data_IF_803829338893
#
_entry.id   IF_803829338893
#
_cell.length_a   1.000
_cell.length_b   1.000
_cell.length_c   1.000
_cell.angle_alpha   90.00
_cell.angle_beta   90.00
_cell.angle_gamma   90.00
#
_symmetry.space_group_name_H-M   'P 1'
#
loop_
_entity.id
_entity.type
_entity.pdbx_description
1 polymer ?
#
# COMPACT_ATOMS: atom_id res chain seq x y z
N UNK A 1 12.35 -14.24 24.02
CA UNK A 1 11.48 -13.32 23.49
C UNK A 1 10.50 -13.28 23.88
N UNK A 2 10.35 -11.77 24.09
CA UNK A 2 9.07 -11.63 25.16
C UNK A 2 8.30 -11.60 23.47
N UNK A 3 6.42 -12.63 23.59
CA UNK A 3 5.71 -12.33 23.11
C UNK A 3 5.48 -11.17 22.61
N UNK A 4 4.66 -11.19 21.57
CA UNK A 4 4.75 -9.46 21.13
C UNK A 4 2.97 -10.31 21.54
N UNK A 5 2.45 -9.09 22.03
CA UNK A 5 1.31 -9.08 22.33
C UNK A 5 -0.03 -8.86 21.04
N UNK A 6 -0.57 -9.98 21.00
CA UNK A 6 -1.87 -9.94 20.25
C UNK A 6 -2.26 -8.22 19.67
N UNK A 7 -2.36 -8.07 18.90
CA UNK A 7 -2.86 -6.89 18.37
C UNK A 7 -4.62 -6.80 18.65
N UNK A 8 -4.98 -8.08 18.16
CA UNK A 8 -6.89 -8.27 17.80
C UNK A 8 -7.37 -9.25 19.03
N UNK A 9 -8.25 -9.50 19.85
CA UNK A 9 -8.28 -10.49 20.57
C UNK A 9 -9.16 -11.55 19.28
N UNK A 10 -9.06 -13.07 19.86
CA UNK A 10 -9.35 -13.94 19.24
C UNK A 10 -10.37 -14.58 19.47
N UNK A 11 -11.27 -15.36 18.73
CA UNK A 11 -12.98 -15.69 18.78
C UNK A 11 -12.97 -17.08 17.58
N UNK A 12 -13.80 -18.14 17.96
CA UNK A 12 -14.48 -18.82 17.00
C UNK A 12 -15.07 -18.27 15.71
N UNK A 13 -15.00 -18.58 14.64
CA UNK A 13 -15.88 -18.39 13.62
C UNK A 13 -17.30 -18.40 13.79
N UNK A 14 -18.01 -19.55 14.36
CA UNK A 14 -19.05 -19.46 15.12
C UNK A 14 -19.72 -18.47 16.03
N UNK A 15 -18.82 -18.17 16.84
CA UNK A 15 -18.85 -17.32 17.74
C UNK A 15 -19.37 -15.56 17.50
N UNK A 16 -18.48 -15.10 16.40
CA UNK A 16 -18.72 -13.76 16.05
C UNK A 16 -19.75 -14.24 14.82
N UNK A 17 -20.60 -15.61 14.77
CA UNK A 17 -21.37 -15.02 13.41
C UNK A 17 -20.98 -15.95 11.66
N UNK A 18 -19.94 -16.26 11.95
CA UNK A 18 -19.47 -17.06 10.61
C UNK A 18 -19.25 -18.42 10.88
N UNK A 19 -19.65 -19.53 9.45
CA UNK A 19 -19.57 -20.58 9.54
C UNK A 19 -18.01 -21.20 8.97
N UNK A 20 -17.47 -21.84 9.59
CA UNK A 20 -16.77 -22.39 10.04
C UNK A 20 -16.28 -22.72 8.09
N UNK A 21 -17.63 -23.75 7.26
CA UNK A 21 -17.08 -23.99 6.42
C UNK A 21 -17.17 -22.98 4.95
N UNK A 22 -17.65 -21.34 5.78
CA UNK A 22 -17.32 -20.20 5.16
C UNK A 22 -15.70 -19.90 4.58
N UNK A 23 -15.57 -20.40 5.17
CA UNK A 23 -13.93 -19.94 5.95
C UNK A 23 -13.38 -20.75 4.95
N UNK A 24 -13.31 -22.33 5.14
CA UNK A 24 -12.77 -23.46 4.33
C UNK A 24 -13.22 -23.32 2.55
N UNK A 25 -14.73 -22.56 2.23
CA UNK A 25 -14.73 -22.40 1.14
C UNK A 25 -13.99 -21.48 0.42
N UNK A 26 -13.81 -20.33 1.33
CA UNK A 26 -13.13 -19.47 0.72
C UNK A 26 -11.69 -19.79 0.45
N UNK A 27 -10.83 -20.79 1.07
CA UNK A 27 -9.17 -21.22 1.37
C UNK A 27 -9.54 -22.04 0.25
N UNK A 28 -10.07 -23.05 -0.19
CA UNK A 28 -10.37 -23.86 -1.69
C UNK A 28 -10.69 -23.26 -2.61
N UNK A 29 -11.12 -22.07 -2.81
CA UNK A 29 -11.50 -21.52 -3.61
C UNK A 29 -10.32 -20.98 -4.28
N UNK A 30 -9.60 -20.03 -3.10
CA UNK A 30 -8.13 -19.08 -3.39
C UNK A 30 -7.05 -20.19 -4.09
N UNK A 31 -6.85 -21.88 -3.71
CA UNK A 31 -6.17 -22.84 -4.29
C UNK A 31 -6.40 -23.10 -5.32
N UNK A 32 -7.80 -23.00 -5.78
CA UNK A 32 -8.71 -23.63 -6.78
C UNK A 32 -8.24 -22.56 -8.11
N UNK A 33 -8.46 -21.65 -7.97
CA UNK A 33 -7.50 -20.51 -8.38
C UNK A 33 -6.33 -20.10 -8.49
N UNK A 34 -5.54 -20.98 -7.96
CA UNK A 34 -3.59 -21.17 -7.68
C UNK A 34 -3.51 -19.83 -7.13
N UNK A 35 -4.28 -18.68 -5.95
CA UNK A 35 -3.83 -17.45 -5.74
C UNK A 35 -2.78 -17.59 -4.98
N UNK A 36 -1.90 -17.06 -5.21
CA UNK A 36 -0.25 -16.84 -4.25
C UNK A 36 -0.66 -15.95 -2.95
N UNK A 37 -1.57 -16.57 -2.01
CA UNK A 37 -1.46 -16.09 -0.85
C UNK A 37 0.17 -16.19 0.26
N UNK A 38 0.63 -15.04 0.28
CA UNK A 38 1.32 -14.93 1.56
C UNK A 38 0.65 -15.02 2.75
N UNK A 39 -0.40 -14.06 3.37
CA UNK A 39 -1.21 -14.35 4.66
C UNK A 39 -2.88 -14.04 4.37
N UNK A 40 -3.34 -14.59 5.46
CA UNK A 40 -4.97 -14.26 5.00
C UNK A 40 -5.61 -14.19 6.59
N UNK A 41 -5.91 -12.68 7.18
CA UNK A 41 -6.56 -12.52 8.48
C UNK A 41 -7.82 -12.36 7.90
N UNK A 42 -9.40 -13.17 9.02
CA UNK A 42 -10.63 -12.34 8.62
C UNK A 42 -10.95 -11.58 10.29
N UNK A 43 -11.23 -11.10 10.16
CA UNK A 43 -11.66 -9.83 11.29
C UNK A 43 -13.69 -9.67 11.23
N UNK A 44 -13.95 -10.21 12.45
CA UNK A 44 -15.77 -9.93 13.09
C UNK A 44 -15.66 -9.35 14.09
N UNK A 45 -16.35 -8.52 14.21
CA UNK A 45 -17.06 -7.82 15.42
C UNK A 45 -15.64 -7.87 16.43
N UNK A 46 -14.48 -7.23 15.87
CA UNK A 46 -13.30 -6.81 16.56
C UNK A 46 -12.74 -7.99 17.42
N UNK A 47 -13.03 -9.08 16.56
CA UNK A 47 -11.92 -10.44 16.80
C UNK A 47 -11.77 -11.11 15.44
N UNK A 48 -10.09 -11.06 15.67
CA UNK A 48 -9.65 -12.22 14.47
C UNK A 48 -10.48 -14.09 14.52
N UNK A 49 -11.15 -14.08 13.64
CA UNK A 49 -12.01 -15.60 13.70
C UNK A 49 -10.86 -16.76 12.75
N UNK A 50 -9.97 -15.99 11.29
CA UNK A 50 -9.27 -17.29 10.97
C UNK A 50 -8.19 -15.99 11.28
N UNK A 51 -6.85 -16.90 10.83
CA UNK A 51 -5.51 -16.45 10.64
C UNK A 51 -4.70 -17.27 9.94
N UNK A 52 -3.95 -17.43 8.58
CA UNK A 52 -3.25 -18.34 7.99
C UNK A 52 -1.88 -17.62 7.12
N UNK A 53 -1.07 -18.37 7.13
CA UNK A 53 0.09 -17.87 6.47
C UNK A 53 0.96 -18.88 5.82
N UNK A 54 0.54 -18.54 4.70
CA UNK A 54 1.75 -20.15 3.71
C UNK A 54 3.29 -19.85 3.70
N UNK A 55 3.84 -21.05 3.42
CA UNK A 55 5.36 -20.83 3.37
C UNK A 55 6.05 -20.54 2.68
N UNK A 56 6.82 -19.22 2.60
CA UNK A 56 7.49 -19.48 3.33
C UNK A 56 7.47 -17.90 4.90
N UNK A 57 6.22 -17.55 4.90
CA UNK A 57 5.92 -16.21 5.43
C UNK A 57 5.40 -16.99 6.50
N UNK A 58 5.69 -15.74 7.63
CA UNK A 58 4.69 -15.92 9.07
C UNK A 58 4.14 -14.56 9.56
N UNK A 59 3.68 -15.04 10.82
CA UNK A 59 3.06 -13.96 11.61
C UNK A 59 3.83 -12.81 11.97
N UNK A 60 4.94 -12.43 12.15
CA UNK A 60 5.65 -11.61 12.27
C UNK A 60 6.94 -11.38 10.89
N UNK A 61 5.92 -12.15 10.32
CA UNK A 61 6.76 -11.16 9.06
C UNK A 61 6.20 -9.93 8.31
N UNK A 62 6.87 -8.57 8.53
CA UNK A 62 6.39 -7.30 7.75
C UNK A 62 5.99 -8.09 6.22
N UNK A 63 5.14 -7.23 5.40
CA UNK A 63 4.74 -7.61 4.08
C UNK A 63 4.52 -5.89 3.80
N UNK A 64 5.68 -5.32 2.08
CA UNK A 64 5.65 -4.70 1.61
C UNK A 64 3.66 -4.87 1.18
N UNK A 65 3.80 -3.23 1.18
CA UNK A 65 2.12 -2.63 0.92
C UNK A 65 1.72 -2.28 0.28
N UNK A 66 2.93 -2.15 -0.69
CA UNK A 66 2.72 -1.50 -2.22
C UNK A 66 1.90 0.10 -1.86
N UNK A 67 0.84 0.00 -2.91
CA UNK A 67 -0.35 1.26 -3.04
C UNK A 67 -1.43 1.50 -1.81
N UNK A 68 -1.24 0.38 -0.99
CA UNK A 68 -2.20 0.38 0.37
C UNK A 68 -1.52 1.12 1.38
N UNK A 69 -0.23 1.55 1.33
CA UNK A 69 0.19 2.67 1.76
C UNK A 69 -0.26 3.69 1.65
N UNK A 70 -1.50 4.23 0.90
CA UNK A 70 -1.89 5.44 0.37
C UNK A 70 -2.90 5.95 1.09
N UNK A 71 -3.49 4.64 1.98
CA UNK A 71 -4.72 4.69 2.82
C UNK A 71 -3.67 5.30 4.28
N UNK A 72 -2.47 5.07 4.36
CA UNK A 72 -1.78 5.01 5.80
C UNK A 72 -1.97 6.56 5.50
N UNK A 73 -1.35 7.23 4.39
CA UNK A 73 -1.12 8.66 4.04
C UNK A 73 -2.33 9.38 4.04
N UNK A 74 -3.31 9.37 3.70
CA UNK A 74 -4.70 10.10 3.69
C UNK A 74 -5.30 9.79 5.40
N UNK A 75 -4.86 8.87 6.12
CA UNK A 75 -5.16 8.85 7.60
C UNK A 75 -4.15 10.28 7.87
N UNK A 76 -2.95 9.98 7.30
CA UNK A 76 -2.07 11.47 8.66
C UNK A 76 -2.04 12.77 7.39
N UNK A 77 -2.94 13.01 6.05
CA UNK A 77 -3.95 14.07 6.08
C UNK A 77 -5.35 14.48 7.12
N UNK A 78 -5.78 13.33 7.37
CA UNK A 78 -6.79 13.70 8.10
C UNK A 78 -6.38 14.00 9.79
N UNK A 79 -5.30 13.68 10.28
CA UNK A 79 -4.28 13.78 11.35
C UNK A 79 -4.14 15.47 11.14
N UNK A 80 -3.48 16.03 10.02
CA UNK A 80 -3.50 17.35 10.26
C UNK A 80 -4.46 17.93 10.24
N UNK A 81 -5.63 17.53 9.07
CA UNK A 81 -6.79 18.23 8.96
C UNK A 81 -7.59 18.27 10.10
N UNK A 82 -7.49 17.32 11.49
CA UNK A 82 -7.99 17.09 12.67
C UNK A 82 -7.08 18.63 13.80
N UNK A 83 -6.13 18.70 13.14
CA UNK A 83 -5.08 19.68 14.01
C UNK A 83 -5.47 20.80 13.56
N UNK A 84 -6.29 20.94 12.59
CA UNK A 84 -6.35 22.84 12.10
C UNK A 84 -5.21 22.95 11.29
N UNK A 85 -4.23 22.23 10.73
CA UNK A 85 -3.31 22.23 10.04
C UNK A 85 -3.41 22.42 8.86
N UNK A 86 -4.49 21.71 8.18
CA UNK A 86 -4.83 21.72 7.06
C UNK A 86 -6.48 22.22 6.41
N UNK A 87 -6.89 22.22 5.35
CA UNK A 87 -7.99 22.04 4.75
C UNK A 87 -8.00 21.33 3.56
N UNK A 88 -9.30 21.24 3.39
CA UNK A 88 -9.50 20.56 2.02
C UNK A 88 -9.15 21.39 0.53
N UNK A 89 -9.41 22.48 1.45
CA UNK A 89 -8.97 23.77 0.46
C UNK A 89 -7.94 24.35 0.12
N UNK A 90 -6.70 24.02 0.68
CA UNK A 90 -5.79 24.99 0.78
C UNK A 90 -4.58 23.70 -0.16
N UNK A 91 -4.04 24.95 -1.29
CA UNK A 91 -3.89 24.48 -2.65
C UNK A 91 -1.98 24.38 -2.39
N UNK A 92 -1.65 23.40 -2.94
CA UNK A 92 -0.48 22.55 -3.21
C UNK A 92 0.98 23.55 -3.07
N UNK A 93 0.16 25.02 -3.95
CA UNK A 93 1.08 26.13 -3.95
C UNK A 93 1.49 27.15 -2.99
N UNK A 94 0.40 26.78 -2.36
CA UNK A 94 0.49 27.79 -1.16
C UNK A 94 1.07 27.04 0.00
N UNK A 95 1.23 25.94 0.16
CA UNK A 95 1.99 24.72 1.31
C UNK A 95 3.45 24.68 1.26
N UNK A 96 3.63 24.31 -0.32
CA UNK A 96 5.15 23.93 -0.97
C UNK A 96 5.75 25.45 -1.67
N UNK A 97 5.38 26.19 -0.91
CA UNK A 97 5.75 27.62 -2.44
C UNK A 97 6.88 27.01 -2.78
N UNK A 98 8.27 26.59 -2.55
CA UNK A 98 9.57 26.58 -2.66
C UNK A 98 9.46 25.61 -3.65
N UNK A 99 8.03 24.77 -3.88
CA UNK A 99 9.01 23.67 -5.24
C UNK A 99 7.64 24.59 -6.45
N UNK A 100 6.96 25.13 -5.97
CA UNK A 100 6.40 25.65 -7.35
C UNK A 100 7.31 26.70 -8.27
N UNK A 101 6.93 26.06 -9.95
CA UNK A 101 7.81 26.32 -10.77
C UNK A 101 7.41 28.02 -11.32
N UNK A 102 8.60 28.70 -11.77
CA UNK A 102 7.91 29.76 -12.16
C UNK A 102 7.10 29.91 -13.08
N UNK A 103 6.96 28.48 -14.30
CA UNK A 103 6.07 29.03 -15.17
C UNK A 103 4.83 27.67 -15.11
N UNK A 104 4.48 27.79 -13.84
CA UNK A 104 3.41 26.93 -13.80
C UNK A 104 2.09 27.64 -14.15
N UNK A 105 1.11 26.43 -14.86
CA UNK A 105 0.21 27.20 -15.56
C UNK A 105 -0.70 26.97 -14.75
N UNK A 106 -1.78 28.07 -15.17
CA UNK A 106 -2.92 28.93 -14.05
C UNK A 106 -3.89 27.61 -13.17
N UNK A 107 -3.78 26.17 -14.19
CA UNK A 107 -4.38 24.81 -13.61
C UNK A 107 -3.49 24.51 -12.50
N UNK A 108 -2.12 24.41 -12.38
CA UNK A 108 -1.65 23.98 -11.53
C UNK A 108 -1.28 25.06 -9.83
N UNK A 109 -1.90 26.25 -10.18
CA UNK A 109 -2.61 27.23 -8.87
C UNK A 109 -3.63 26.76 -8.41
N UNK A 110 -4.43 26.08 -8.71
CA UNK A 110 -5.69 25.73 -8.24
C UNK A 110 -5.50 24.48 -8.01
N UNK A 111 -4.41 23.12 -7.50
CA UNK A 111 -4.92 22.11 -7.55
C UNK A 111 -4.69 21.97 -5.41
N UNK A 112 -5.58 21.34 -5.18
CA UNK A 112 -5.99 21.68 -3.46
C UNK A 112 -5.61 20.03 -3.09
N UNK A 113 -5.88 19.59 -1.54
CA UNK A 113 -5.56 18.75 -0.70
C UNK A 113 -6.46 18.04 -1.25
N UNK A 114 -7.95 18.86 -1.56
CA UNK A 114 -8.99 17.63 -2.33
C UNK A 114 -8.41 17.29 -3.52
N UNK A 115 -8.21 18.12 -4.48
CA UNK A 115 -7.58 17.47 -5.73
C UNK A 115 -7.04 16.25 -5.56
N UNK A 116 -5.68 16.40 -4.90
CA UNK A 116 -4.34 15.40 -4.60
C UNK A 116 -5.52 13.71 -3.91
N UNK A 117 -6.07 14.07 -3.01
CA UNK A 117 -6.68 13.08 -2.33
C UNK A 117 -7.56 12.34 -2.90
N UNK A 118 -8.51 12.62 -4.26
CA UNK A 118 -9.85 12.11 -4.80
C UNK A 118 -9.08 11.96 -5.92
N UNK A 119 -7.28 12.06 -6.21
CA UNK A 119 -7.01 11.78 -7.60
C UNK A 119 -7.24 12.57 -9.11
N UNK A 120 -8.08 13.61 -8.72
CA UNK A 120 -8.44 14.57 -10.28
C UNK A 120 -7.88 15.62 -10.29
N UNK A 121 -6.51 15.35 -10.31
CA UNK A 121 -5.21 16.96 -10.75
C UNK A 121 -5.68 17.27 -11.67
N UNK A 122 -6.05 16.16 -12.59
CA UNK A 122 -6.21 16.80 -14.25
C UNK A 122 -4.78 16.08 -15.03
N UNK A 123 -3.80 15.66 -14.46
CA UNK A 123 -2.77 14.59 -15.53
C UNK A 123 -4.14 13.56 -15.93
N UNK A 124 -3.89 13.13 -16.93
CA UNK A 124 -4.26 11.81 -17.97
C UNK A 124 -4.41 10.34 -17.86
N UNK A 125 -3.13 10.38 -16.99
CA UNK A 125 -1.86 9.00 -16.51
C UNK A 125 -1.36 9.34 -15.98
N UNK A 126 -0.59 7.91 -14.84
CA UNK A 126 -0.08 8.54 -13.61
C UNK A 126 1.18 9.60 -13.82
N UNK A 127 1.35 10.38 -13.35
CA UNK A 127 2.36 11.45 -13.68
C UNK A 127 3.73 11.19 -13.34
N UNK A 128 3.98 10.20 -12.26
CA UNK A 128 5.21 10.03 -11.53
C UNK A 128 6.42 9.57 -12.13
N UNK A 129 6.04 9.34 -12.93
CA UNK A 129 7.64 8.38 -14.00
C UNK A 129 8.67 10.21 -14.91
N UNK A 130 7.10 10.48 -15.32
CA UNK A 130 7.70 11.81 -16.20
C UNK A 130 7.95 12.62 -15.48
N UNK A 131 7.26 12.76 -13.92
CA UNK A 131 7.39 14.02 -12.99
C UNK A 131 9.23 14.08 -12.55
N UNK A 132 9.36 12.80 -12.40
CA UNK A 132 11.25 12.50 -12.39
C UNK A 132 11.93 13.07 -13.16
N UNK A 133 11.18 12.18 -14.29
CA UNK A 133 12.46 12.57 -15.97
C UNK A 133 12.17 13.96 -15.76
N UNK A 134 11.55 14.88 -15.75
CA UNK A 134 11.39 16.46 -15.67
C UNK A 134 12.43 17.03 -14.64
N UNK A 135 12.16 17.01 -13.76
CA UNK A 135 12.89 17.15 -12.34
C UNK A 135 13.08 16.35 -11.12
N UNK A 136 14.88 15.36 -11.77
CA UNK A 136 14.79 14.34 -11.07
C UNK A 136 15.14 14.80 -9.58
N UNK A 137 15.62 15.92 -9.20
CA UNK A 137 15.56 16.41 -7.77
C UNK A 137 14.78 16.61 -6.65
N UNK A 138 13.44 17.16 -7.57
CA UNK A 138 12.06 17.30 -6.75
C UNK A 138 10.78 17.50 -7.81
N UNK A 139 10.48 15.95 -7.13
CA UNK A 139 9.30 15.57 -7.89
C UNK A 139 7.89 16.51 -7.34
N UNK A 140 7.36 17.42 -6.87
CA UNK A 140 6.52 18.30 -6.59
C UNK A 140 6.57 19.31 -7.72
N UNK A 141 7.74 19.71 -7.53
CA UNK A 141 8.17 20.72 -9.28
C UNK A 141 7.49 19.84 -10.02
N UNK A 142 8.26 18.70 -10.36
CA UNK A 142 7.92 17.57 -11.40
C UNK A 142 6.50 17.23 -12.09
N UNK A 143 5.57 17.30 -10.99
CA UNK A 143 4.59 17.39 -10.80
C UNK A 143 3.92 18.25 -11.71
N UNK A 144 3.98 19.61 -11.09
CA UNK A 144 3.45 20.43 -12.04
C UNK A 144 3.59 21.12 -13.50
N UNK A 145 4.77 20.63 -13.32
CA UNK A 145 5.57 20.68 -14.93
C UNK A 145 4.97 19.42 -16.32
N UNK A 146 4.52 18.43 -15.41
CA UNK A 146 3.61 17.47 -16.20
C UNK A 146 1.89 18.20 -17.06
N UNK A 147 2.40 18.06 -18.45
CA UNK A 147 0.79 18.73 -18.50
C UNK A 147 -0.10 18.33 -18.12
N UNK A 148 -1.09 19.59 -17.64
CA UNK A 148 -2.23 18.69 -17.11
C UNK A 148 -3.42 18.54 -18.36
N UNK A 149 -3.92 17.78 -18.61
CA UNK A 149 -4.82 17.82 -20.21
C UNK A 149 -6.52 18.01 -19.53
N UNK A 150 -6.81 17.87 -18.60
CA UNK A 150 -7.88 17.68 -18.05
C UNK A 150 -8.20 18.59 -16.81
N UNK A 151 -9.83 19.29 -17.00
CA UNK A 151 -9.91 19.96 -15.92
C UNK A 151 -9.65 19.32 -14.12
N UNK A 152 -8.86 19.86 -13.43
CA UNK A 152 -9.07 19.69 -11.95
C UNK A 152 -10.39 19.08 -11.38
N UNK A 153 -10.85 18.18 -10.73
CA UNK A 153 -11.90 17.90 -10.24
C UNK A 153 -12.55 17.37 -11.08
N UNK A 154 -12.41 16.44 -12.32
CA UNK A 154 -13.53 16.27 -13.67
C UNK A 154 -13.24 14.72 -13.66
N UNK A 155 -12.24 14.08 -13.69
CA UNK A 155 -11.78 12.96 -14.27
C UNK A 155 -10.85 12.38 -13.16
N UNK A 156 -11.17 11.07 -12.27
CA UNK A 156 -10.21 10.50 -11.83
C UNK A 156 -9.02 9.86 -12.50
N UNK A 157 -7.74 10.10 -12.24
CA UNK A 157 -6.65 9.35 -12.65
C UNK A 157 -6.08 9.03 -11.82
N UNK A 158 -5.42 7.51 -11.62
CA UNK A 158 -4.54 7.03 -10.10
C UNK A 158 -3.20 7.33 -10.60
N UNK A 159 -3.20 8.20 -9.93
CA UNK A 159 -2.01 8.62 -9.81
C UNK A 159 -0.75 9.03 -8.61
N UNK A 160 0.24 8.38 -8.56
CA UNK A 160 1.39 8.26 -7.48
C UNK A 160 1.96 9.16 -6.59
N UNK A 161 1.95 10.27 -7.58
CA UNK A 161 2.55 11.52 -7.74
C UNK A 161 1.98 12.80 -6.50
N UNK A 162 0.44 12.35 -7.05
CA UNK A 162 -0.48 13.00 -5.76
C UNK A 162 -0.03 13.00 -4.27
N UNK A 163 -0.14 11.13 -4.11
CA UNK A 163 0.11 11.53 -2.64
C UNK A 163 1.71 11.45 -2.06
N UNK A 164 2.21 11.30 -2.79
CA UNK A 164 4.10 12.17 -2.39
C UNK A 164 3.40 13.50 -2.12
N UNK A 165 3.05 13.97 -3.15
CA UNK A 165 2.82 15.69 -2.04
C UNK A 165 1.96 15.49 -1.27
N UNK A 166 1.18 14.73 -1.03
CA UNK A 166 0.06 14.75 0.45
C UNK A 166 0.95 14.35 1.66
N UNK A 167 1.99 13.52 1.19
CA UNK A 167 3.05 13.37 2.14
C UNK A 167 4.12 14.34 2.38
N UNK A 168 4.30 15.41 1.26
CA UNK A 168 5.34 16.48 1.80
C UNK A 168 4.78 17.49 2.11
N UNK A 169 3.34 17.69 1.92
CA UNK A 169 2.49 19.13 2.64
C UNK A 169 2.08 18.39 4.24
N UNK A 170 1.60 17.01 4.42
CA UNK A 170 1.96 16.63 5.74
C UNK A 170 2.82 17.14 6.67
N UNK A 171 4.31 16.48 6.02
CA UNK A 171 5.48 16.88 6.28
C UNK A 171 5.94 18.46 7.14
N UNK A 172 5.09 19.18 5.65
CA UNK A 172 5.74 20.66 6.13
C UNK A 172 4.65 21.49 6.87
N UNK A 173 3.40 21.18 7.41
CA UNK A 173 2.32 21.69 7.94
C UNK A 173 2.60 21.07 9.68
N UNK A 174 3.32 19.87 9.71
CA UNK A 174 3.20 19.38 11.14
C UNK A 174 4.80 19.36 11.37
N UNK A 175 5.75 19.68 10.80
CA UNK A 175 7.13 19.61 10.54
C UNK A 175 7.53 18.20 10.88
N UNK A 176 7.09 17.04 10.68
CA UNK A 176 7.12 15.87 11.12
C UNK A 176 7.17 15.36 9.89
N UNK A 177 8.32 13.93 9.27
CA UNK A 177 8.05 13.34 8.15
C UNK A 177 6.75 12.33 8.62
N UNK A 178 6.41 11.91 7.53
CA UNK A 178 5.02 11.18 7.33
C UNK A 178 5.36 9.54 8.49
N UNK A 179 6.29 8.74 8.15
CA UNK A 179 6.37 7.97 9.47
C UNK A 179 6.25 7.96 10.95
N UNK A 180 7.24 9.16 11.36
CA UNK A 180 7.22 9.66 12.57
C UNK A 180 6.09 10.67 12.97
N UNK A 181 5.41 10.68 12.16
CA UNK A 181 4.16 11.26 13.01
C UNK A 181 2.97 10.10 12.90
N UNK A 182 3.25 9.05 11.89
CA UNK A 182 2.15 7.44 12.36
C UNK A 182 2.08 6.83 12.93
N UNK A 183 4.13 6.56 13.63
CA UNK A 183 4.80 6.11 14.64
C UNK A 183 3.49 6.86 15.65
N UNK A 184 3.65 8.19 16.08
CA UNK A 184 3.04 8.35 17.61
C UNK A 184 1.77 8.48 17.39
N UNK A 185 1.13 8.99 16.37
CA UNK A 185 -0.63 9.26 16.68
C UNK A 185 -1.30 8.08 16.11
N UNK A 186 -0.59 7.00 15.45
CA UNK A 186 -1.47 6.04 14.96
C UNK A 186 -0.73 4.22 15.85
N UNK A 187 0.24 4.20 15.37
CA UNK A 187 1.01 2.58 15.21
C UNK A 187 1.45 2.48 16.89
N UNK A 188 2.54 3.35 17.58
CA UNK A 188 2.40 3.12 18.83
C UNK A 188 1.22 2.85 19.71
N UNK A 189 0.03 4.44 19.81
CA UNK A 189 -1.32 4.09 20.01
C UNK A 189 -1.74 2.59 20.01
N UNK A 190 -1.40 2.08 19.04
CA UNK A 190 -2.36 0.75 18.82
C UNK A 190 -1.18 -0.43 19.32
N UNK A 191 -0.06 -0.24 19.75
CA UNK A 191 0.96 -1.54 19.57
C UNK A 191 1.55 -2.26 19.03
N UNK A 192 1.24 -1.12 17.55
CA UNK A 192 2.44 -1.47 16.73
C UNK A 192 3.93 -1.32 16.45
N UNK A 193 4.39 -1.97 17.42
CA UNK A 193 5.95 -1.67 17.31
C UNK A 193 6.80 -1.33 16.24
N UNK A 194 6.52 -1.75 15.23
CA UNK A 194 7.22 -1.41 13.90
C UNK A 194 6.99 -1.80 12.51
N UNK A 195 6.82 -0.44 12.14
CA UNK A 195 6.57 -0.20 10.87
C UNK A 195 8.10 0.70 10.18
N UNK A 196 7.99 0.21 8.76
CA UNK A 196 9.58 0.38 8.05
C UNK A 196 8.73 1.20 6.74
N UNK A 197 9.56 1.79 6.24
CA UNK A 197 9.41 2.58 4.82
C UNK A 197 10.40 3.03 4.49
N UNK A 198 10.34 2.68 2.92
CA UNK A 198 11.03 3.02 1.93
C UNK A 198 11.16 4.87 1.88
N UNK A 199 12.27 5.18 1.60
CA UNK A 199 12.67 6.33 1.15
C UNK A 199 13.23 6.92 -0.20
N UNK A 200 11.97 8.05 -0.44
CA UNK A 200 13.39 9.03 -1.98
C UNK A 200 15.11 9.36 -1.22
N UNK A 201 15.87 9.59 -2.00
CA UNK A 201 17.34 9.96 -1.82
C UNK A 201 17.29 10.85 -0.59
N UNK A 202 16.01 11.85 -1.18
CA UNK A 202 16.40 13.16 0.19
C UNK A 202 15.95 12.99 1.65
N UNK A 203 15.43 11.39 1.65
CA UNK A 203 15.13 10.55 3.29
C UNK A 203 13.44 10.71 3.28
N UNK A 204 12.61 11.69 2.63
CA UNK A 204 11.28 11.65 2.74
C UNK A 204 10.60 10.45 2.55
N UNK A 205 9.66 9.92 2.91
CA UNK A 205 8.47 8.41 2.60
C UNK A 205 7.93 8.81 1.29
N UNK A 206 7.64 7.68 0.54
CA UNK A 206 6.93 7.85 -0.51
C UNK A 206 5.80 8.04 -0.26
N UNK A 207 4.68 7.72 0.72
CA UNK A 207 3.64 8.26 0.97
C UNK A 207 2.65 7.09 -0.09
N UNK A 208 2.98 7.03 -1.19
CA UNK A 208 2.12 6.23 -1.93
C UNK A 208 2.32 4.38 -1.72
N UNK A 209 3.66 4.47 -0.87
CA UNK A 209 4.26 2.62 -1.68
C UNK A 209 5.15 2.83 -0.59
N UNK A 210 5.63 1.53 -0.26
CA UNK A 210 6.76 1.49 1.24
C UNK A 210 6.85 1.16 2.18
N UNK A 211 5.57 1.31 2.63
CA UNK A 211 5.31 0.57 4.26
C UNK A 211 5.09 -0.79 4.07
N UNK A 212 5.76 -1.28 5.14
CA UNK A 212 6.06 -2.75 5.52
C UNK A 212 5.17 -2.59 7.02
N UNK A 213 3.97 -3.81 7.14
CA UNK A 213 3.26 -4.17 8.42
C UNK A 213 3.44 -5.39 8.06
N UNK A 214 3.38 -6.14 9.46
CA UNK A 214 2.50 -7.57 9.97
C UNK A 214 0.92 -7.67 9.10
N UNK A 215 0.63 -8.80 8.84
CA UNK A 215 -0.97 -9.19 8.52
C UNK A 215 -1.63 -8.40 9.59
N UNK A 216 -1.51 -8.63 10.81
CA UNK A 216 -2.54 -8.58 12.41
C UNK A 216 -2.47 -7.45 12.36
N UNK A 217 -1.36 -5.99 12.01
CA UNK A 217 -1.23 -4.73 11.89
C UNK A 217 -2.15 -4.19 11.39
N UNK A 218 -2.17 -4.68 9.75
CA UNK A 218 -2.97 -4.28 8.77
C UNK A 218 -4.88 -4.22 9.08
N UNK A 219 -4.66 -5.72 9.77
CA UNK A 219 -6.15 -6.35 9.83
C UNK A 219 -6.26 -5.06 10.81
N UNK A 220 -5.69 -4.31 11.69
CA UNK A 220 -6.08 -3.75 13.19
C UNK A 220 -6.11 -2.31 12.97
N UNK A 221 -5.60 -1.74 11.77
CA UNK A 221 -6.02 -0.70 10.71
C UNK A 221 -7.05 -0.96 10.00
N UNK A 222 -7.60 -1.73 9.58
CA UNK A 222 -9.25 -2.02 8.94
C UNK A 222 -10.16 -1.71 10.17
N UNK A 223 -9.79 -2.72 11.54
CA UNK A 223 -10.77 -3.00 12.70
C UNK A 223 -10.55 -1.01 13.33
N UNK A 224 -9.02 -0.28 13.05
CA UNK A 224 -9.58 1.06 13.31
C UNK A 224 -10.39 2.27 13.02
N UNK A 225 -10.49 1.63 11.24
CA UNK A 225 -11.36 2.06 10.39
C UNK A 225 -12.66 1.85 10.49
N UNK A 226 -13.41 1.04 10.87
CA UNK A 226 -14.63 0.26 10.92
C UNK A 226 -14.96 0.61 12.18
N UNK A 227 -14.38 1.19 12.93
CA UNK A 227 -14.51 1.67 14.21
C UNK A 227 -14.83 3.35 13.95
N UNK A 228 -14.93 3.61 13.00
CA UNK A 228 -14.64 4.78 12.83
C UNK A 228 -12.91 5.82 13.52
N UNK A 229 -11.90 5.40 13.66
CA UNK A 229 -10.82 5.78 14.00
C UNK A 229 -10.69 5.75 15.70
N UNK A 230 -11.60 4.58 16.14
CA UNK A 230 -11.59 4.76 17.47
C UNK A 230 -10.93 3.10 17.94
N UNK A 231 -10.04 2.93 18.84
CA UNK A 231 -8.67 2.09 19.34
C UNK A 231 -8.93 2.18 20.77
N UNK A 232 -9.49 1.07 21.64
CA UNK A 232 -9.74 0.69 23.06
C UNK A 232 -10.90 2.00 23.63
N UNK A 233 -9.80 2.88 24.31
CA UNK A 233 -10.93 3.94 25.27
C UNK A 233 -10.46 5.23 24.12
N UNK A 234 -9.87 5.22 23.32
CA UNK A 234 -8.84 6.62 22.34
C UNK A 234 -9.89 6.40 20.86
N UNK A 235 -9.78 8.16 21.00
CA UNK A 235 -10.38 8.63 19.54
C UNK A 235 -8.74 8.57 18.69
N UNK A 236 -8.49 7.61 17.57
CA UNK A 236 -6.90 8.19 16.96
C UNK A 236 -7.33 9.02 15.91
N UNK A 237 -8.03 8.73 14.69
CA UNK A 237 -8.73 9.44 13.62
C UNK A 237 -9.97 10.02 13.86
N UNK A 238 -9.88 11.10 13.90
CA UNK A 238 -11.57 11.65 13.97
C UNK A 238 -12.34 10.68 12.86
N UNK A 239 -13.80 10.76 13.63
CA UNK A 239 -14.43 10.11 13.09
C UNK A 239 -15.50 10.36 11.98
N UNK A 240 -15.58 12.00 11.23
CA UNK A 240 -15.71 12.62 10.89
C UNK A 240 -14.91 12.08 9.14
N UNK A 241 -13.31 12.08 9.49
CA UNK A 241 -12.84 12.27 8.62
C UNK A 241 -12.65 10.72 8.26
N UNK A 242 -12.56 9.64 9.07
CA UNK A 242 -12.72 8.03 8.49
C UNK A 242 -14.65 8.18 7.70
N UNK A 243 -15.49 8.60 7.96
CA UNK A 243 -16.74 8.68 7.07
C UNK A 243 -16.17 9.40 5.87
N UNK A 244 -15.79 10.88 6.02
CA UNK A 244 -15.48 11.21 4.40
C UNK A 244 -14.51 11.05 3.71
N UNK A 245 -13.37 10.10 4.45
CA UNK A 245 -12.57 9.64 3.36
C UNK A 245 -12.64 8.19 2.59
N UNK A 246 -13.57 7.43 3.11
CA UNK A 246 -14.51 6.44 2.87
C UNK A 246 -15.76 6.61 2.20
N UNK A 247 -15.86 7.59 1.52
CA UNK A 247 -17.15 8.00 0.54
C UNK A 247 -16.80 8.26 -0.74
N UNK A 248 -17.69 7.55 -1.71
CA UNK A 248 -17.25 8.18 -3.17
C UNK A 248 -17.26 9.62 -3.44
N UNK A 249 -15.74 10.06 -3.74
CA UNK A 249 -16.06 11.25 -4.47
C UNK A 249 -15.44 11.43 -5.71
N UNK A 250 -15.28 10.35 -6.58
CA UNK A 250 -14.91 10.15 -7.86
C UNK A 250 -15.49 9.15 -8.29
N UNK A 251 -15.58 9.05 -9.80
CA UNK A 251 -16.58 7.68 -10.43
C UNK A 251 -14.23 7.40 -10.83
N UNK A 252 -14.64 5.94 -11.13
CA UNK A 252 -13.38 5.10 -11.80
C UNK A 252 -14.04 4.64 -12.64
N UNK A 253 -12.92 4.62 -13.72
CA UNK A 253 -13.14 4.08 -15.19
C UNK A 253 -12.44 2.97 -15.07
N UNK A 254 -12.85 1.61 -16.00
CA UNK A 254 -11.94 0.69 -16.39
C UNK A 254 -10.86 0.82 -17.07
N UNK A 255 -9.13 0.57 -16.30
CA UNK A 255 -8.01 0.85 -15.96
C UNK A 255 -7.96 -0.08 -17.29
N UNK A 256 -6.75 0.22 -18.45
CA UNK A 256 -6.30 -0.74 -19.34
C UNK A 256 -5.32 -1.93 -18.66
N UNK A 257 -5.98 -3.10 -18.68
CA UNK A 257 -5.34 -4.43 -18.21
C UNK A 257 -5.86 -4.60 -16.82
N UNK A 258 -6.72 -4.32 -16.05
CA UNK A 258 -7.31 -4.67 -14.65
C UNK A 258 -8.28 -4.94 -15.57
N UNK A 259 -8.63 -5.91 -15.29
CA UNK A 259 -9.97 -6.50 -15.37
C UNK A 259 -10.74 -5.88 -14.98
N UNK A 260 -12.26 -6.23 -15.94
CA UNK A 260 -13.74 -5.74 -15.06
C UNK A 260 -13.96 -5.86 -14.25
N UNK A 261 -12.99 -5.24 -12.75
CA UNK A 261 -13.36 -5.85 -11.55
C UNK A 261 -14.57 -5.00 -11.23
N UNK A 262 -15.95 -5.13 -10.94
CA UNK A 262 -17.00 -4.31 -10.39
C UNK A 262 -16.40 -3.76 -9.51
N UNK A 263 -15.74 -4.12 -8.30
CA UNK A 263 -15.19 -3.83 -7.15
C UNK A 263 -14.62 -2.15 -7.07
N UNK A 264 -13.47 -2.49 -8.28
CA UNK A 264 -12.71 -1.01 -8.84
C UNK A 264 -13.54 0.29 -9.47
N UNK A 265 -14.58 -0.83 -10.04
CA UNK A 265 -15.74 0.48 -10.54
C UNK A 265 -16.96 1.24 -9.93
N UNK A 266 -16.82 0.61 -8.41
CA UNK A 266 -17.94 1.26 -7.41
C UNK A 266 -17.27 2.77 -6.88
N UNK A 267 -16.12 3.93 -7.61
CA UNK A 267 -15.71 4.87 -7.25
C UNK A 267 -14.25 4.83 -6.54
N UNK A 268 -13.75 6.15 -6.27
CA UNK A 268 -12.92 6.10 -5.19
C UNK A 268 -13.04 7.40 -4.60
N UNK A 269 -12.48 7.23 -2.99
CA UNK A 269 -12.34 8.16 -1.73
C UNK A 269 -11.08 8.90 -2.07
N UNK A 270 -10.94 8.99 -1.11
CA UNK A 270 -9.83 9.81 -0.19
C UNK A 270 -8.59 8.66 0.10
N UNK A 271 -7.96 8.34 -1.43
CA UNK A 271 -6.46 7.04 -0.82
C UNK A 271 -7.47 5.71 -0.53
N UNK A 272 -9.04 5.59 -0.54
CA UNK A 272 -9.44 3.91 -0.81
C UNK A 272 -10.55 3.98 -2.11
N UNK A 273 -10.30 2.67 -2.06
CA UNK A 273 -11.44 2.32 -3.23
C UNK A 273 -12.64 2.08 -2.25
N UNK A 274 -13.54 2.67 -3.37
CA UNK A 274 -14.82 1.71 -2.81
C UNK A 274 -15.24 0.36 -3.29
N UNK A 275 -16.42 -0.06 -2.95
CA UNK A 275 -16.73 -1.83 -3.49
C UNK A 275 -18.13 -1.72 -3.57
N UNK A 276 -18.76 -3.12 -4.23
CA UNK A 276 -19.56 -3.39 -3.83
C UNK A 276 -20.17 -3.65 -2.51
N UNK A 277 -19.48 -3.88 -1.68
CA UNK A 277 -19.46 -4.07 -0.18
C UNK A 277 -18.75 -3.49 0.67
N UNK A 278 -18.76 -1.97 0.91
CA UNK A 278 -17.69 -1.24 1.37
C UNK A 278 -16.53 -0.37 1.25
N UNK A 279 -15.95 -0.30 1.42
CA UNK A 279 -14.55 -0.26 0.51
C UNK A 279 -13.16 -0.87 1.48
N UNK A 280 -12.23 -0.52 0.44
CA UNK A 280 -10.64 -1.20 0.41
C UNK A 280 -9.79 -0.21 0.28
N UNK A 281 -8.06 -0.47 0.98
CA UNK A 281 -7.19 -0.47 0.33
C UNK A 281 -6.40 -1.38 -0.34
N UNK A 282 -5.80 -0.90 -1.64
CA UNK A 282 -5.24 -1.93 -2.34
C UNK A 282 -4.01 -1.87 -2.95
N UNK A 283 -2.81 -2.37 -2.37
CA UNK A 283 -1.64 -2.82 -3.54
C UNK A 283 -1.41 -3.60 -3.80
N UNK A 284 -0.31 -2.98 -4.77
CA UNK A 284 -0.18 -4.41 -6.09
C UNK A 284 0.21 -5.81 -5.78
N UNK A 285 0.18 -6.67 -6.25
CA UNK A 285 0.38 -8.31 -6.15
C UNK A 285 -0.78 -9.02 -5.03
N UNK A 286 -1.76 -8.22 -4.94
CA UNK A 286 -2.64 -8.16 -3.85
C UNK A 286 -3.15 -8.48 -2.79
N UNK A 287 -2.52 -7.41 -1.83
CA UNK A 287 -2.16 -6.73 -0.66
C UNK A 287 -3.53 -5.80 -1.10
N UNK A 288 -4.34 -6.56 -0.04
CA UNK A 288 -5.92 -6.14 0.36
C UNK A 288 -6.16 -5.67 1.72
N UNK A 289 -6.94 -4.93 2.53
CA UNK A 289 -7.60 -4.16 3.66
C UNK A 289 -8.91 -3.78 3.17
N UNK A 290 -9.91 -5.35 3.19
CA UNK A 290 -11.40 -4.83 3.00
C UNK A 290 -11.97 -4.62 3.97
N UNK A 291 -12.60 -3.75 4.34
CA UNK A 291 -13.64 -3.14 5.44
C UNK A 291 -14.96 -3.40 4.82
N UNK A 292 -16.09 -3.71 5.57
CA UNK A 292 -17.32 -4.52 5.30
C UNK A 292 -18.28 -3.22 6.43
N UNK A 293 -18.53 -2.06 6.25
CA UNK A 293 -19.30 -1.45 7.79
C UNK A 293 -20.62 -2.67 8.25
N UNK A 294 -21.44 -2.53 6.89
CA UNK A 294 -22.97 -3.12 7.20
C UNK A 294 -22.78 -4.58 7.55
N UNK A 295 -21.55 -5.31 8.03
CA UNK A 295 -20.79 -6.52 8.36
C UNK A 295 -20.32 -6.83 9.58
N UNK A 296 -19.82 -5.35 9.52
CA UNK A 296 -18.67 -5.63 10.97
C UNK A 296 -17.76 -6.66 10.72
N UNK A 297 -17.32 -6.47 9.63
CA UNK A 297 -15.96 -7.55 8.78
C UNK A 297 -15.03 -7.00 8.01
N UNK A 298 -14.06 -6.90 8.46
CA UNK A 298 -12.44 -6.95 8.23
C UNK A 298 -12.10 -7.99 7.47
N UNK A 299 -11.35 -8.23 6.44
CA UNK A 299 -10.24 -9.14 5.35
C UNK A 299 -9.20 -8.79 4.94
N UNK A 300 -7.86 -9.25 5.33
CA UNK A 300 -6.82 -8.77 4.90
C UNK A 300 -6.30 -9.79 3.94
N UNK A 301 -5.87 -10.29 3.14
CA UNK A 301 -5.05 -10.61 2.35
C UNK A 301 -3.43 -10.66 1.92
N UNK A 302 -2.27 -10.71 1.83
CA UNK A 302 -0.86 -10.07 1.50
C UNK A 302 -0.32 -11.30 0.59
N UNK A 303 -0.08 -11.32 -0.66
CA UNK A 303 0.36 -12.41 -1.61
C UNK A 303 1.58 -11.83 -2.71
N UNK A 304 1.32 -12.35 -3.53
CA UNK A 304 1.98 -11.86 -5.12
C UNK A 304 0.84 -12.36 -6.29
N UNK A 305 0.22 -12.26 -6.13
CA UNK A 305 -1.52 -12.33 -6.60
C UNK A 305 -1.27 -11.81 -8.23
N UNK A 306 -1.20 -12.43 -9.27
CA UNK A 306 -1.06 -12.25 -10.56
C UNK A 306 -2.10 -11.53 -11.42
N UNK A 307 -3.09 -12.26 -10.62
CA UNK A 307 -5.06 -12.58 -11.08
C UNK A 307 -5.76 -11.18 -9.77
N UNK A 308 -5.61 -9.95 -9.89
CA UNK A 308 -5.80 -9.40 -8.49
C UNK A 308 -7.30 -8.97 -8.28
N UNK A 309 -7.74 -9.24 -9.27
CA UNK A 309 -9.52 -8.74 -10.05
C UNK A 309 -10.09 -10.56 -8.97
N UNK A 310 -10.18 -11.18 -8.58
CA UNK A 310 -10.61 -12.31 -7.93
C UNK A 310 -11.13 -12.18 -6.61
N UNK A 311 -9.86 -11.20 -5.52
CA UNK A 311 -9.93 -11.40 -4.40
C UNK A 311 -11.37 -10.79 -3.38
N UNK A 312 -11.86 -9.57 -4.12
CA UNK A 312 -12.78 -9.41 -3.31
C UNK A 312 -14.34 -9.77 -3.71
N UNK A 313 -14.08 -10.49 -4.61
CA UNK A 313 -15.20 -11.61 -5.29
C UNK A 313 -15.70 -12.52 -4.56
N UNK A 314 -14.44 -13.28 -3.92
CA UNK A 314 -14.32 -14.35 -3.48
C UNK A 314 -14.58 -13.76 -2.09
N UNK A 315 -14.51 -12.86 -1.40
CA UNK A 315 -15.22 -12.68 0.08
C UNK A 315 -16.48 -12.46 0.25
N UNK A 316 -16.61 -11.90 -0.90
CA UNK A 316 -18.40 -11.93 -0.97
C UNK A 316 -19.12 -13.28 -0.95
N UNK A 317 -18.42 -14.17 -2.12
CA UNK A 317 -19.30 -15.23 -2.42
C UNK A 317 -19.30 -16.26 -0.83
N UNK A 318 -18.12 -16.05 -0.20
CA UNK A 318 -17.98 -17.34 1.18
C UNK A 318 -18.20 -16.43 2.57
N UNK A 319 -17.92 -15.26 2.70
CA UNK A 319 -18.19 -14.76 4.14
C UNK A 319 -19.47 -14.01 4.43
N UNK A 320 -19.76 -13.53 3.38
CA UNK A 320 -21.22 -12.74 3.82
C UNK A 320 -22.52 -13.72 3.57
N UNK A 321 -23.59 -13.32 4.51
CA UNK A 321 -24.73 -14.24 4.53
C UNK A 321 -25.41 -14.32 3.46
N UNK A 322 -26.49 -15.68 3.81
CA UNK A 322 -27.32 -16.02 2.70
C UNK A 322 -26.35 -16.69 0.98
N UNK A 323 -24.85 -17.07 1.12
CA UNK A 323 -24.99 -17.36 0.07
C UNK A 323 -24.64 -19.01 0.08
N UNK A 324 -24.70 -19.95 -0.72
CA UNK A 324 -24.24 -21.45 -0.70
C UNK A 324 -22.81 -21.92 0.63
N UNK A 325 -23.17 -22.14 1.41
CA UNK A 325 -22.02 -22.31 2.46
C UNK A 325 -22.65 -21.41 3.65
N UNK A 326 -22.72 -20.14 3.50
CA UNK A 326 -23.62 -19.55 4.51
C UNK A 326 -24.47 -20.36 5.18
N UNK A 327 -24.71 -19.92 6.99
CA UNK A 327 -25.44 -20.65 7.89
C UNK A 327 -26.65 -21.41 7.44
N UNK A 328 -27.00 -22.47 8.47
CA UNK A 328 -27.76 -22.95 9.13
C UNK A 328 -27.49 -23.30 10.41
N UNK A 329 -28.33 -23.07 11.17
CA UNK A 329 -28.61 -22.73 12.80
C UNK A 329 -28.74 -24.23 12.98
N UNK A 330 -27.82 -24.75 14.13
CA UNK A 330 -27.52 -26.15 14.66
C UNK A 330 -26.44 -27.08 14.26
N UNK A 331 -25.47 -26.95 13.81
CA UNK A 331 -24.96 -28.16 13.71
C UNK A 331 -23.13 -27.79 14.02
N UNK A 332 -23.38 -28.84 15.36
CA UNK A 332 -21.79 -28.72 15.78
C UNK A 332 -21.50 -30.08 15.08
N UNK A 333 -20.33 -30.48 14.61
CA UNK A 333 -19.87 -31.91 14.02
C UNK A 333 -17.89 -31.86 14.66
N UNK A 334 -17.93 -32.16 15.58
CA UNK A 334 -16.50 -32.68 15.86
C UNK A 334 -15.70 -33.43 14.85
N UNK A 335 -14.66 -33.26 14.31
CA UNK A 335 -14.01 -34.26 13.26
C UNK A 335 -13.11 -34.63 13.78
N UNK A 336 -12.91 -35.98 14.26
CA UNK A 336 -10.87 -36.38 14.32
C UNK A 336 -10.29 -36.94 13.13
N UNK A 337 -9.41 -37.05 12.67
CA UNK A 337 -8.36 -37.98 11.90
C UNK A 337 -8.90 -38.37 10.48
N UNK A 338 -8.32 -37.85 9.84
CA UNK A 338 -7.20 -39.02 9.04
C UNK A 338 -7.56 -39.43 7.46
N UNK A 339 -7.11 -38.49 6.28
CA UNK A 339 -7.42 -38.88 5.27
C UNK A 339 -6.29 -40.11 4.86
N UNK A 340 -5.85 -41.19 4.45
CA UNK A 340 -5.38 -41.68 3.64
C UNK A 340 -5.04 -41.89 1.95
N UNK A 341 -4.14 -42.27 1.61
CA UNK A 341 -4.13 -42.20 0.46
C UNK A 341 -4.66 -43.11 -0.64
N UNK A 342 -5.15 -42.39 -1.94
CA UNK A 342 -5.64 -43.25 -2.79
C UNK A 342 -4.90 -42.57 -4.01
N UNK A 343 -4.06 -43.33 -5.00
CA UNK A 343 -3.66 -43.20 -6.20
C UNK A 343 -4.52 -42.86 -7.35
N UNK A 344 -4.39 -42.10 -7.83
CA UNK A 344 -4.59 -43.00 -9.29
C UNK A 344 -3.37 -41.98 -9.92
N UNK A 345 -2.38 -42.76 -10.79
CA UNK A 345 -2.13 -41.71 -11.94
C UNK A 345 -2.43 -41.41 -13.46
N UNK A 346 -2.39 -40.59 -14.02
CA UNK A 346 -2.13 -40.42 -15.40
C UNK A 346 -1.44 -39.27 -15.54
N UNK A 347 -0.56 -39.34 -16.44
CA UNK A 347 0.03 -38.35 -17.27
C UNK A 347 1.36 -37.40 -16.81
N UNK A 348 2.39 -37.62 -16.92
CA UNK A 348 2.94 -36.54 -16.15
C UNK A 348 3.73 -35.41 -17.56
N UNK A 349 3.32 -33.69 -17.46
CA UNK A 349 3.99 -32.63 -17.50
C UNK A 349 4.16 -31.80 -16.34
N UNK A 350 5.54 -31.90 -15.94
CA UNK A 350 6.27 -30.81 -14.98
C UNK A 350 6.08 -29.30 -15.07
N UNK A 351 5.61 -28.15 -14.29
CA UNK A 351 6.40 -27.73 -13.23
C UNK A 351 5.22 -27.07 -11.73
N UNK A 352 4.95 -27.60 -11.33
CA UNK A 352 4.11 -27.12 -10.57
C UNK A 352 4.98 -27.30 -8.79
N UNK A 353 5.07 -26.26 -8.60
CA UNK A 353 5.65 -25.60 -7.14
C UNK A 353 4.59 -26.53 -5.78
N UNK A 354 5.03 -27.44 -5.60
CA UNK A 354 4.12 -27.95 -4.35
C UNK A 354 3.65 -27.01 -3.38
N UNK A 355 2.53 -26.40 -3.44
CA UNK A 355 2.01 -25.41 -2.24
C UNK A 355 1.96 -26.40 -1.20
N UNK A 356 3.25 -25.86 -0.18
CA UNK A 356 2.42 -26.78 1.03
C UNK A 356 1.53 -26.28 1.86
N UNK A 357 0.59 -26.82 1.77
CA UNK A 357 -1.11 -26.30 2.74
C UNK A 357 -0.77 -25.62 4.27
N UNK A 358 -1.05 -24.48 4.35
CA UNK A 358 -0.20 -24.08 5.49
C UNK A 358 -1.29 -24.47 6.78
N UNK A 359 -1.04 -24.76 8.19
CA UNK A 359 -1.57 -25.01 9.43
C UNK A 359 -2.41 -23.60 9.57
N UNK A 360 -4.00 -23.26 8.77
CA UNK A 360 -4.30 -22.28 9.09
C UNK A 360 -5.22 -22.32 10.16
N UNK A 361 -5.23 -21.67 11.09
CA UNK A 361 -5.83 -21.93 12.40
C UNK A 361 -7.09 -21.08 12.31
N UNK A 362 -8.17 -22.35 12.54
CA UNK A 362 -10.02 -21.71 12.60
C UNK A 362 -9.38 -21.83 14.56
N UNK A 363 -9.56 -20.72 14.76
CA UNK A 363 -9.44 -20.04 16.16
C UNK A 363 -10.35 -21.60 17.37
N UNK A 364 -9.60 -22.23 18.00
CA UNK A 364 -10.29 -23.49 18.37
C UNK A 364 -10.80 -22.99 19.71
N UNK A 365 -12.24 -23.88 20.34
CA UNK A 365 -12.65 -23.65 21.30
C UNK A 365 -12.25 -24.31 22.42
N UNK A 366 -12.18 -23.32 23.64
CA UNK A 366 -11.53 -23.34 24.86
C UNK A 366 -12.69 -23.45 25.66
N UNK A 367 -12.57 -24.58 25.78
CA UNK A 367 -13.64 -25.28 27.13
C UNK A 367 -12.56 -25.60 27.98
N UNK A 368 -12.63 -24.38 28.91
CA UNK A 368 -11.64 -24.93 30.37
C UNK A 368 -12.52 -25.99 31.20
N UNK A 369 -11.66 -27.27 31.93
CA UNK A 369 -11.95 -27.68 33.08
C UNK A 369 -10.67 -28.45 33.75
N UNK A 370 -10.83 -28.75 34.36
CA UNK A 370 -9.19 -28.79 35.71
C UNK A 370 -8.51 -29.61 35.67
N UNK A 371 -7.20 -29.32 35.71
CA UNK A 371 -6.34 -30.27 35.95
C UNK A 371 -5.80 -31.77 36.72
N UNK A 372 -5.85 -33.17 36.67
CA UNK A 372 -5.29 -34.00 37.44
C UNK A 372 -3.60 -34.51 36.55
N UNK A 373 -2.58 -34.89 37.88
CA UNK A 373 -1.15 -34.86 37.57
C UNK A 373 -1.29 -36.54 37.91
N UNK A 374 0.04 -37.09 37.03
CA UNK A 374 0.41 -38.69 37.08
C UNK A 374 0.58 -38.75 35.69
N UNK A 375 1.64 -39.33 35.35
CA UNK A 375 3.05 -39.64 35.80
C UNK A 375 4.13 -40.27 34.78
N UNK A 376 5.29 -40.24 34.85
CA UNK A 376 6.52 -40.58 34.32
C UNK A 376 6.35 -41.67 33.64
N UNK A 377 7.13 -41.96 32.43
CA UNK A 377 8.01 -43.37 32.27
C UNK A 377 8.50 -43.02 30.80
N UNK A 378 9.91 -43.27 30.79
CA UNK A 378 10.82 -43.29 29.12
C UNK A 378 10.89 -44.43 28.87
N UNK A 379 11.75 -44.46 27.39
CA UNK A 379 12.49 -44.67 26.77
C UNK A 379 12.72 -44.06 25.04
N UNK A 380 14.13 -43.86 25.27
CA UNK A 380 15.28 -43.11 24.31
C UNK A 380 15.61 -44.11 23.19
N UNK A 381 16.30 -43.80 22.13
CA UNK A 381 16.02 -43.97 20.80
C UNK A 381 16.95 -44.93 20.13
N UNK A 382 17.58 -45.15 18.53
CA UNK A 382 18.77 -44.26 18.33
C UNK A 382 18.26 -43.39 16.99
N UNK A 383 19.42 -43.10 16.67
CA UNK A 383 20.44 -42.27 16.62
C UNK A 383 20.56 -41.51 15.40
N UNK A 384 20.88 -39.74 15.98
CA UNK A 384 22.36 -39.16 15.34
C UNK A 384 22.54 -38.85 14.15
N UNK A 385 22.88 -37.56 13.57
CA UNK A 385 23.59 -36.52 14.00
C UNK A 385 23.95 -35.81 12.47
N UNK A 386 24.24 -34.78 12.07
CA UNK A 386 25.28 -34.10 12.91
C UNK A 386 24.60 -32.25 12.02
N UNK A 387 25.86 -31.18 12.80
CA UNK A 387 25.75 -30.29 12.37
C UNK A 387 26.59 -29.11 11.09
N UNK A 388 26.05 -28.06 11.43
CA UNK A 388 26.57 -27.12 10.91
C UNK A 388 27.40 -26.66 9.29
N UNK A 389 27.16 -25.72 8.86
CA UNK A 389 27.38 -24.44 8.23
C UNK A 389 28.82 -24.31 7.72
N UNK A 390 28.65 -24.12 6.15
CA UNK A 390 29.87 -22.84 6.04
C UNK A 390 29.76 -22.92 4.01
N UNK A 391 29.64 -22.03 3.40
CA UNK A 391 30.56 -21.33 2.77
C UNK A 391 30.59 -21.50 1.01
N UNK A 392 30.33 -20.93 0.29
CA UNK A 392 30.88 -20.33 -1.39
C UNK A 392 30.02 -21.87 -2.73
N UNK A 393 29.70 -21.43 -2.91
CA UNK A 393 30.28 -20.63 -4.70
C UNK A 393 28.66 -20.13 -5.00
N UNK A 394 28.86 -19.58 -5.89
CA UNK A 394 28.37 -18.90 -6.66
C UNK A 394 27.87 -19.67 -8.47
N UNK A 395 27.17 -20.30 -9.25
CA UNK A 395 27.01 -20.28 -10.41
C UNK A 395 26.02 -19.58 -11.22
N UNK A 396 25.78 -18.31 -11.49
CA UNK A 396 24.76 -18.08 -12.62
C UNK A 396 25.27 -18.38 -13.47
N UNK A 397 24.42 -18.14 -14.65
CA UNK A 397 24.86 -18.48 -16.07
C UNK A 397 23.30 -17.67 -16.51
N UNK A 398 24.25 -16.50 -17.22
CA UNK A 398 23.25 -15.35 -17.98
C UNK A 398 23.24 -15.81 -19.50
N UNK A 399 22.27 -15.68 -19.83
CA UNK A 399 22.29 -15.31 -21.67
C UNK A 399 22.81 -14.24 -22.00
N UNK A 400 23.35 -14.20 -22.70
CA UNK A 400 24.35 -12.95 -23.21
C UNK A 400 23.78 -13.36 -24.90
N UNK A 401 23.18 -12.13 -26.10
CA UNK A 401 22.67 -11.70 -27.05
C UNK A 401 24.60 -11.61 -27.94
N UNK A 402 24.51 -12.26 -28.72
CA UNK A 402 25.67 -11.87 -29.64
C UNK A 402 25.24 -10.67 -30.19
N UNK A 403 26.64 -10.33 -30.41
CA UNK A 403 27.39 -9.95 -31.83
C UNK A 403 28.92 -9.69 -31.94
N UNK A 404 29.15 -10.03 -33.17
CA UNK A 404 30.52 -10.35 -33.01
C UNK A 404 31.52 -9.07 -33.41
N UNK A 405 33.01 -9.33 -32.90
CA UNK A 405 33.91 -9.47 -34.22
C UNK A 405 35.42 -9.30 -33.20
N UNK A 406 36.52 -9.85 -34.13
CA UNK A 406 37.74 -10.27 -33.58
C UNK A 406 38.65 -9.98 -33.05
N UNK A 407 39.72 -10.53 -32.37
CA UNK A 407 40.92 -10.31 -31.63
C UNK A 407 42.19 -9.47 -32.45
N UNK A 408 43.35 -9.27 -31.70
CA UNK A 408 44.49 -10.40 -31.88
C UNK A 408 45.14 -10.66 -30.71
N UNK A 409 46.30 -11.67 -30.57
CA UNK A 409 47.05 -11.77 -29.62
C UNK A 409 48.53 -10.86 -29.17
N UNK A 410 48.70 -11.40 -27.60
CA UNK A 410 49.94 -11.65 -27.67
C UNK A 410 51.19 -10.39 -27.77
N UNK A 411 51.68 -9.90 -26.46
CA UNK A 411 52.88 -9.39 -26.73
C UNK A 411 53.49 -8.42 -25.29
N UNK A 412 54.44 -8.80 -24.64
CA UNK A 412 55.27 -9.19 -23.63
C UNK A 412 56.07 -7.30 -23.68
N UNK A 413 56.46 -7.33 -22.58
CA UNK A 413 57.75 -6.85 -21.81
C UNK A 413 57.70 -4.87 -20.82
N UNK A 414 58.16 -4.90 -19.94
CA UNK A 414 59.10 -4.07 -19.92
C UNK A 414 58.49 -2.35 -18.86
N UNK A 415 58.58 -2.04 -18.05
CA UNK A 415 59.33 -1.31 -16.73
C UNK A 415 60.04 0.33 -17.22
N UNK A 416 59.71 0.61 -15.84
CA UNK A 416 60.22 2.29 -15.21
C UNK A 416 59.40 3.54 -15.42
N UNK A 417 58.87 3.93 -14.43
CA UNK A 417 59.55 4.64 -13.62
C UNK A 417 59.40 6.48 -14.22
N UNK A 418 59.53 7.16 -12.92
CA UNK A 418 59.60 8.39 -12.75
C UNK A 418 58.63 9.55 -13.19
N UNK A 419 58.26 10.10 -12.40
CA UNK A 419 58.56 11.99 -12.00
C UNK A 419 58.05 12.58 -13.30
N UNK A 420 57.50 13.84 -13.05
CA UNK A 420 57.84 15.27 -13.20
C UNK A 420 56.77 16.27 -13.37
N UNK A 421 56.83 16.78 -12.04
CA UNK A 421 55.83 18.71 -12.21
C UNK A 421 56.21 19.00 -13.64
N UNK A 422 55.12 20.22 -13.69
CA UNK A 422 55.00 21.38 -13.99
C UNK A 422 54.24 22.55 -14.51
N UNK A 423 53.68 23.50 -13.96
CA UNK A 423 52.84 24.47 -14.26
C UNK A 423 52.94 25.00 -15.76
N UNK A 424 51.59 25.83 -15.78
CA UNK A 424 51.91 27.59 -16.15
C UNK A 424 50.13 27.86 -17.11
N UNK A 425 49.53 28.69 -16.00
CA UNK A 425 49.07 29.63 -16.84
C UNK A 425 49.33 30.30 -17.92
N UNK A 426 47.59 30.90 -18.32
CA UNK A 426 47.25 31.73 -19.13
C UNK A 426 45.49 31.85 -19.12
N UNK A 427 45.13 33.11 -18.48
CA UNK A 427 44.40 33.99 -18.72
C UNK A 427 43.65 34.11 -20.55
N UNK A 428 42.40 34.52 -20.27
CA UNK A 428 41.55 35.52 -21.26
C UNK A 428 39.87 35.76 -21.07
N UNK A 429 39.76 36.33 -20.21
CA UNK A 429 38.65 37.48 -20.61
C UNK A 429 38.77 38.25 -21.64
N UNK A 430 37.64 38.87 -22.48
CA UNK A 430 37.32 40.06 -22.58
C UNK A 430 35.86 40.33 -22.12
N UNK A 431 35.49 41.85 -21.79
CA UNK A 431 34.24 42.41 -21.60
C UNK A 431 33.86 42.80 -23.21
N UNK A 432 32.38 43.72 -22.72
CA UNK A 432 31.35 44.51 -22.02
C UNK A 432 30.31 44.88 -22.89
N UNK A 433 28.99 45.24 -22.73
CA UNK A 433 28.55 46.34 -22.62
C UNK A 433 26.94 46.49 -22.01
N UNK A 434 26.59 47.62 -21.31
CA UNK A 434 25.63 48.20 -20.62
C UNK A 434 25.02 49.09 -21.07
N UNK A 435 23.28 49.10 -20.97
CA UNK A 435 22.52 49.66 -20.60
C UNK A 435 22.28 51.61 -21.62
N UNK A 436 20.78 51.90 -21.73
CA UNK A 436 19.90 51.70 -20.32
C UNK A 436 18.39 52.17 -21.42
N UNK A 437 16.85 53.02 -21.00
CA UNK A 437 16.09 52.58 -20.63
C UNK A 437 14.70 53.29 -21.52
N UNK A 438 14.11 52.94 -21.57
CA UNK A 438 12.21 53.89 -21.66
C UNK A 438 11.13 53.63 -20.91
N UNK A 439 10.83 54.29 -20.10
CA UNK A 439 9.04 54.49 -19.48
C UNK A 439 9.10 56.56 -18.91
N UNK A 440 7.85 56.68 -18.63
CA UNK A 440 6.36 56.45 -18.60
C UNK A 440 5.83 56.95 -19.72
N UNK A 441 4.07 56.97 -19.35
CA UNK A 441 3.00 57.54 -18.90
C UNK A 441 2.23 57.36 -19.16
N UNK A 442 0.94 57.12 -18.09
CA UNK A 442 -0.18 57.22 -17.27
C UNK A 442 -0.91 58.90 -18.20
N UNK A 443 -1.68 59.54 -17.96
CA UNK A 443 -3.72 58.99 -17.23
C UNK A 443 -4.19 58.87 -18.01
N UNK A 444 -5.47 58.39 -17.02
CA UNK A 444 -7.07 58.76 -17.15
C UNK A 444 -8.21 58.61 -17.68
N UNK A 445 -8.97 57.62 -16.90
CA UNK A 445 -10.46 57.71 -16.99
C UNK A 445 -11.34 57.48 -18.40
N UNK A 446 -12.05 56.36 -18.16
CA UNK A 446 -13.67 56.81 -18.06
C UNK A 446 -14.39 55.91 -17.55
N UNK A 447 -15.12 55.81 -16.54
CA UNK A 447 -16.55 54.87 -15.98
C UNK A 447 -17.51 54.74 -17.42
N UNK A 448 -18.44 54.06 -16.64
CA UNK A 448 -19.87 54.15 -17.35
C UNK A 448 -19.71 52.46 -18.05
N UNK A 449 -20.57 51.68 -18.10
CA UNK A 449 -21.92 51.36 -17.47
C UNK A 449 -22.16 49.72 -17.29
N UNK A 450 -22.67 49.46 -16.07
CA UNK A 450 -23.31 48.00 -16.22
C UNK A 450 -24.67 48.33 -17.04
N UNK A 451 -25.50 47.04 -17.10
CA UNK A 451 -26.50 46.24 -16.92
C UNK A 451 -26.53 45.34 -16.36
N UNK A 452 -27.00 45.00 -15.34
CA UNK A 452 -27.41 43.68 -15.05
C UNK A 452 -28.90 43.08 -15.86
N UNK A 453 -29.41 41.79 -16.11
CA UNK A 453 -30.03 41.31 -16.30
C UNK A 453 -29.90 39.61 -15.47
N UNK A 454 -31.02 39.53 -14.74
CA UNK A 454 -31.37 38.68 -14.63
C UNK A 454 -31.86 37.41 -15.34
N UNK A 455 -31.76 36.17 -14.79
CA UNK A 455 -33.10 35.49 -14.62
C UNK A 455 -33.12 34.11 -16.07
N UNK A 456 -32.59 32.89 -16.09
CA UNK A 456 -33.28 31.91 -15.58
C UNK A 456 -32.65 30.74 -15.46
#
# INVERSE_FOLDING_TARGET
>A
MPSQRALLPRSTPAAAGISSRAIDSLLDQLEARSVECHSIMVVRRGHVVAEGWWAPYSAERPHLLYSLTKSFASVAVGLAIADGLLTLDDRLVDVLPEHVPADISEQGRRITVHHLLSMTAGHSTDSLDEAWRLEPDDLVKGFLRVPMTEAEGTRHTYDNATTFILARMVERVTGRGLPELLDERLFLPMGIDHAEWDRVASGAAFGFHGLHLTTEAVAAFGELLLRGGGWGDRQLIARDWVELATRRHSETLPLPNWSQNPDFLCGYGYQFWMSRHGYHGHGAFGQYCVVVPSHELVVVVTGAVEQEDVLPGLFWDCLLPGRPGAFRQGETRRLGRGFGSARRNHGDRRSGGRWVAPAIRVVPHCRGRPRRMAGKFATRPPCRRDWRLAGQHVHRRAVRHHLAAPGPAGGRRRRGDSDGDLERRTTNQPQSRVAPPITPDDPARRRVDEPRLTGL
#
